data_IF_666944279186
#
_entry.id   IF_666944279186
#
_cell.length_a   1.000
_cell.length_b   1.000
_cell.length_c   1.000
_cell.angle_alpha   90.00
_cell.angle_beta   90.00
_cell.angle_gamma   90.00
#
_symmetry.space_group_name_H-M   'P 1'
#
loop_
_entity.id
_entity.type
_entity.pdbx_description
1 polymer ?
#
# COMPACT_ATOMS: atom_id res chain seq x y z
N UNK A 1 3.73 -28.32 5.75
CA UNK A 1 4.37 -27.49 5.03
C UNK A 1 4.61 -26.22 5.22
N UNK A 2 4.49 -25.77 6.46
CA UNK A 2 5.06 -24.73 6.98
C UNK A 2 6.38 -25.00 7.88
N UNK A 3 6.41 -26.19 7.49
CA UNK A 3 7.61 -26.77 8.91
C UNK A 3 8.79 -27.03 7.75
N UNK A 4 9.22 -26.86 6.95
CA UNK A 4 10.41 -27.49 5.73
C UNK A 4 10.64 -25.90 5.42
N UNK A 5 11.10 -25.30 6.31
CA UNK A 5 11.87 -24.34 5.79
C UNK A 5 13.67 -24.39 6.09
N UNK A 6 14.04 -24.81 5.18
CA UNK A 6 15.56 -24.83 4.88
C UNK A 6 16.58 -24.06 5.12
N UNK A 7 17.93 -24.45 5.64
CA UNK A 7 18.90 -23.12 6.47
C UNK A 7 18.86 -21.88 4.96
N UNK A 8 19.08 -23.26 3.44
CA UNK A 8 19.56 -22.40 2.33
C UNK A 8 18.51 -21.38 2.22
N UNK A 9 16.70 -21.43 2.74
CA UNK A 9 15.75 -19.77 2.31
C UNK A 9 16.61 -19.26 3.46
N UNK A 10 17.11 -19.43 4.52
CA UNK A 10 16.98 -17.86 5.12
C UNK A 10 18.72 -17.51 5.05
N UNK A 11 19.29 -18.69 4.96
CA UNK A 11 21.22 -17.81 4.83
C UNK A 11 21.39 -18.07 3.06
N UNK A 12 20.84 -18.08 2.49
CA UNK A 12 21.37 -18.54 1.09
C UNK A 12 21.91 -17.27 0.28
N UNK A 13 21.37 -16.38 0.10
CA UNK A 13 21.65 -14.76 -0.03
C UNK A 13 21.50 -13.79 0.52
N UNK A 14 22.26 -13.73 1.88
CA UNK A 14 22.08 -12.86 2.61
C UNK A 14 22.20 -10.98 2.15
N UNK A 15 23.16 -10.99 1.28
CA UNK A 15 23.95 -9.32 0.66
C UNK A 15 22.71 -9.05 -0.59
N UNK A 16 22.35 -9.98 -1.47
CA UNK A 16 21.35 -9.82 -2.40
C UNK A 16 19.39 -9.52 -1.40
N UNK A 17 19.44 -10.29 -0.37
CA UNK A 17 18.50 -10.30 -0.41
C UNK A 17 18.27 -9.12 1.08
N UNK A 18 19.17 -8.67 1.54
CA UNK A 18 19.15 -7.08 2.22
C UNK A 18 19.05 -6.05 1.19
N UNK A 19 19.71 -6.10 -0.17
CA UNK A 19 19.90 -4.95 -0.86
C UNK A 19 18.68 -4.45 -1.29
N UNK A 20 17.93 -5.95 -1.77
CA UNK A 20 16.27 -5.72 -3.03
C UNK A 20 15.77 -5.37 -1.72
N UNK A 21 15.50 -6.09 -0.47
CA UNK A 21 14.69 -5.47 0.76
C UNK A 21 14.79 -4.11 1.32
N UNK A 22 15.79 -3.21 1.21
CA UNK A 22 16.33 -2.16 1.06
C UNK A 22 15.72 -1.62 -0.09
N UNK A 23 15.71 -1.41 -1.25
CA UNK A 23 15.17 -1.04 -2.72
C UNK A 23 14.18 -0.89 -2.47
N UNK A 24 13.04 -2.40 -1.96
CA UNK A 24 11.71 -2.30 -1.90
C UNK A 24 11.28 -1.65 -1.23
N UNK A 25 11.53 -1.62 0.53
CA UNK A 25 11.37 -0.39 1.50
C UNK A 25 11.55 0.96 1.30
N UNK A 26 12.26 1.19 0.26
CA UNK A 26 12.38 2.57 0.15
C UNK A 26 11.18 2.82 -1.05
N UNK A 27 10.97 2.09 -2.00
CA UNK A 27 9.82 2.74 -3.22
C UNK A 27 8.78 2.22 -1.98
N UNK A 28 8.23 1.25 -1.32
CA UNK A 28 6.88 1.32 -0.25
C UNK A 28 6.51 2.20 0.36
N UNK A 29 7.36 3.13 1.26
CA UNK A 29 7.23 4.13 1.80
C UNK A 29 6.20 5.20 1.21
N UNK A 30 6.28 5.65 -0.06
CA UNK A 30 5.61 6.64 -0.87
C UNK A 30 4.35 6.44 -1.19
N UNK A 31 4.38 4.97 -1.66
CA UNK A 31 2.87 4.31 -1.99
C UNK A 31 2.43 3.64 -0.44
N UNK A 32 2.91 3.64 0.74
CA UNK A 32 1.70 3.27 1.57
C UNK A 32 1.53 3.94 2.19
N UNK A 33 1.72 5.52 2.02
CA UNK A 33 1.54 6.70 2.37
C UNK A 33 0.40 7.50 1.51
N UNK A 34 0.49 7.16 0.11
CA UNK A 34 -0.16 7.77 -1.03
C UNK A 34 -1.29 6.86 -0.63
N UNK A 35 -1.56 5.71 -0.57
CA UNK A 35 -2.90 4.71 -0.75
C UNK A 35 -3.41 4.79 0.75
N UNK A 36 -2.69 5.31 2.33
CA UNK A 36 -3.65 5.91 2.73
C UNK A 36 -4.56 6.75 2.86
N UNK A 37 -3.97 8.27 2.06
CA UNK A 37 -4.64 9.52 1.71
C UNK A 37 -5.52 8.80 0.75
N UNK A 38 -5.94 8.01 -0.48
CA UNK A 38 -6.48 8.11 -0.91
C UNK A 38 -8.07 6.90 -0.26
N UNK A 39 -7.51 6.54 0.49
CA UNK A 39 -8.55 5.81 1.81
C UNK A 39 -8.87 6.74 3.01
N UNK A 40 -8.83 8.21 2.64
CA UNK A 40 -8.83 8.85 3.76
C UNK A 40 -8.44 8.56 5.14
N UNK A 41 -7.09 8.16 5.84
CA UNK A 41 -7.08 7.65 6.40
C UNK A 41 -5.39 8.08 6.92
N UNK A 42 -5.49 8.72 8.10
CA UNK A 42 -3.29 9.14 8.35
C UNK A 42 -2.65 7.99 7.58
N UNK A 43 -1.21 8.11 7.05
CA UNK A 43 -0.20 7.90 6.41
C UNK A 43 0.16 6.69 6.90
N UNK A 44 -0.03 7.31 8.66
CA UNK A 44 0.17 6.01 9.81
C UNK A 44 -0.19 4.62 9.62
N UNK A 45 -1.63 4.62 8.97
CA UNK A 45 -2.30 3.56 8.90
C UNK A 45 -1.33 2.35 8.06
N UNK A 46 -1.40 2.85 6.81
CA UNK A 46 -0.88 1.80 5.61
C UNK A 46 0.61 1.99 6.12
N UNK A 47 1.79 2.49 6.51
CA UNK A 47 3.25 2.43 7.15
C UNK A 47 2.88 1.07 8.03
N UNK A 48 2.27 1.41 9.22
CA UNK A 48 1.88 0.18 9.72
C UNK A 48 1.46 -1.11 9.62
N UNK A 49 0.22 -1.05 8.81
CA UNK A 49 0.38 -2.43 7.74
C UNK A 49 1.16 -2.93 7.19
N UNK A 50 1.95 -2.20 6.39
CA UNK A 50 3.18 -2.35 5.48
C UNK A 50 4.01 -3.25 6.35
N UNK A 51 4.51 -2.64 7.28
CA UNK A 51 5.76 -3.05 8.48
C UNK A 51 5.07 -4.42 9.12
N UNK A 52 3.66 -5.03 9.99
CA UNK A 52 3.43 -5.66 10.28
C UNK A 52 3.03 -6.61 9.21
N UNK A 53 2.45 -6.11 7.75
CA UNK A 53 2.14 -7.59 7.18
C UNK A 53 3.49 -7.72 6.71
N UNK A 54 4.32 -7.34 6.46
CA UNK A 54 5.96 -7.66 5.95
C UNK A 54 6.60 -8.39 7.31
N UNK A 55 6.88 -8.33 8.24
CA UNK A 55 6.99 -8.98 9.30
C UNK A 55 6.68 -10.51 9.18
N UNK A 56 5.49 -10.42 9.62
CA UNK A 56 4.34 -11.93 9.53
C UNK A 56 4.45 -12.43 8.12
N UNK A 57 4.80 -12.20 7.05
CA UNK A 57 4.53 -13.12 6.31
C UNK A 57 6.43 -13.16 5.89
N UNK A 58 7.23 -12.62 6.44
CA UNK A 58 8.46 -12.83 6.27
C UNK A 58 8.79 -14.35 7.21
N UNK A 59 7.82 -14.55 8.01
CA UNK A 59 7.55 -15.81 8.68
C UNK A 59 6.96 -17.20 8.30
N UNK A 60 5.81 -16.80 8.22
CA UNK A 60 4.67 -17.74 7.75
C UNK A 60 4.28 -17.59 6.51
N UNK A 61 5.11 -16.68 5.74
CA UNK A 61 4.57 -17.07 4.34
C UNK A 61 4.83 -18.12 3.19
N UNK A 62 3.99 -18.45 2.49
CA UNK A 62 4.06 -19.53 1.72
C UNK A 62 4.98 -19.75 0.32
N UNK A 63 5.79 -18.46 0.16
CA UNK A 63 6.55 -17.95 -1.29
C UNK A 63 7.40 -17.03 -0.94
N UNK A 64 8.72 -17.70 -0.44
CA UNK A 64 9.96 -16.75 -0.32
C UNK A 64 10.18 -16.04 -1.35
N UNK A 65 10.83 -14.04 -0.64
CA UNK A 65 11.20 -12.85 -1.76
C UNK A 65 9.86 -12.51 -2.54
N UNK A 66 8.11 -13.06 -1.97
CA UNK A 66 7.32 -12.41 -2.45
C UNK A 66 7.05 -11.25 -1.47
N UNK A 67 6.84 -9.54 -1.60
CA UNK A 67 6.42 -8.63 -0.85
C UNK A 67 4.73 -8.44 -0.67
N UNK A 68 4.67 -8.42 0.65
CA UNK A 68 3.29 -7.92 1.28
C UNK A 68 3.07 -6.98 1.52
N UNK A 69 1.94 -5.79 1.39
CA UNK A 69 2.32 -4.39 2.08
C UNK A 69 1.07 -4.06 1.96
N UNK A 70 1.08 -2.77 2.13
CA UNK A 70 -0.63 -1.88 1.77
C UNK A 70 -0.52 -1.46 0.57
N UNK A 71 -1.68 -2.15 -0.45
CA UNK A 71 -2.03 -1.59 -1.74
C UNK A 71 -2.69 -0.84 -2.64
N UNK A 72 -2.77 -0.46 -3.58
CA UNK A 72 -4.07 0.79 -4.01
C UNK A 72 -5.49 -0.51 -4.05
N UNK A 73 -5.33 -1.72 -4.11
CA UNK A 73 -6.38 -2.70 -4.45
C UNK A 73 -7.38 -3.19 -3.42
N UNK A 74 -6.23 -2.80 -1.94
CA UNK A 74 -7.00 -2.89 -0.74
C UNK A 74 -7.71 -1.64 -0.41
N UNK A 75 -7.07 -0.32 0.01
CA UNK A 75 -7.26 1.08 -0.27
C UNK A 75 -8.44 1.56 -0.46
N UNK A 76 -8.42 1.49 -1.70
CA UNK A 76 -9.77 1.66 -2.86
C UNK A 76 -11.24 1.09 -2.18
N UNK A 77 -11.17 -0.23 -1.93
CA UNK A 77 -12.43 -1.10 -1.57
C UNK A 77 -12.80 -0.64 -0.11
N UNK A 78 -12.04 -0.20 0.85
CA UNK A 78 -12.25 0.40 2.06
C UNK A 78 -12.43 2.08 1.74
N UNK A 79 -12.87 2.85 0.79
CA UNK A 79 -12.88 4.18 0.92
C UNK A 79 -14.17 4.45 1.61
N UNK A 80 -15.31 3.68 1.11
CA UNK A 80 -16.41 3.71 1.55
C UNK A 80 -17.00 3.44 3.12
N UNK A 81 -16.26 2.65 3.55
CA UNK A 81 -16.49 2.33 4.87
C UNK A 81 -15.44 3.21 6.22
N UNK A 82 -14.47 3.57 5.52
CA UNK A 82 -13.69 4.81 6.33
C UNK A 82 -14.54 5.79 6.35
N UNK A 83 -14.77 6.36 4.99
CA UNK A 83 -15.82 7.44 5.03
C UNK A 83 -17.40 7.28 5.77
N UNK A 84 -17.95 6.07 6.20
CA UNK A 84 -18.97 6.40 6.40
C UNK A 84 -19.04 5.57 8.04
N UNK A 85 -18.17 5.16 8.05
CA UNK A 85 -17.91 4.69 9.62
C UNK A 85 -16.79 4.42 10.62
N UNK A 86 -16.00 4.85 9.70
CA UNK A 86 -14.61 5.21 10.27
C UNK A 86 -13.59 4.33 10.43
N UNK A 87 -12.34 4.80 10.64
CA UNK A 87 -11.07 4.37 11.19
C UNK A 87 -11.51 2.73 12.05
N UNK A 88 -12.32 2.95 13.11
CA UNK A 88 -12.14 1.57 13.73
C UNK A 88 -13.68 0.21 12.95
N UNK A 89 -14.04 0.79 12.16
CA UNK A 89 -14.71 0.06 11.05
C UNK A 89 -13.41 -0.84 10.10
N UNK A 90 -12.75 -0.08 9.62
CA UNK A 90 -11.84 -0.55 9.14
C UNK A 90 -10.86 -1.72 9.37
N UNK A 91 -10.36 -1.39 10.47
CA UNK A 91 -9.62 -2.62 11.49
C UNK A 91 -10.33 -3.42 12.14
N UNK A 92 -11.99 -3.28 12.22
CA UNK A 92 -12.68 -4.80 12.65
C UNK A 92 -12.66 -5.65 11.30
N UNK A 93 -13.11 -4.59 9.99
CA UNK A 93 -12.76 -5.17 8.66
C UNK A 93 -11.65 -6.18 8.15
N UNK A 94 -10.41 -5.92 8.67
CA UNK A 94 -9.14 -6.09 8.52
C UNK A 94 -9.23 -7.17 8.97
N UNK A 95 -9.47 -7.24 10.40
CA UNK A 95 -9.11 -8.73 11.28
C UNK A 95 -9.88 -9.91 10.85
N UNK A 96 -11.00 -9.62 10.51
CA UNK A 96 -12.31 -10.15 9.60
C UNK A 96 -11.47 -10.93 8.31
N UNK A 97 -10.90 -10.09 7.60
CA UNK A 97 -10.40 -10.64 6.36
C UNK A 97 -9.46 -11.54 6.63
N UNK A 98 -8.58 -10.98 7.48
CA UNK A 98 -6.97 -12.22 7.84
C UNK A 98 -7.65 -13.84 8.42
N UNK A 99 -8.97 -13.49 9.08
CA UNK A 99 -9.58 -15.00 9.51
C UNK A 99 -10.34 -15.80 8.61
N UNK A 100 -10.88 -14.95 7.69
CA UNK A 100 -11.26 -15.57 6.37
C UNK A 100 -9.93 -15.93 5.25
N UNK A 101 -9.14 -15.05 5.04
CA UNK A 101 -7.95 -15.73 4.54
C UNK A 101 -7.21 -16.87 5.45
N UNK A 102 -7.45 -17.28 6.73
CA UNK A 102 -6.77 -18.61 7.46
C UNK A 102 -7.68 -19.63 7.05
N UNK A 103 -8.93 -19.59 7.40
CA UNK A 103 -10.10 -20.19 6.72
C UNK A 103 -9.82 -21.20 5.39
N UNK A 104 -10.24 -19.67 4.95
CA UNK A 104 -9.69 -20.40 2.76
C UNK A 104 -8.50 -20.96 2.76
N UNK A 105 -7.77 -20.71 3.49
CA UNK A 105 -6.52 -21.44 3.09
C UNK A 105 -6.25 -22.81 4.01
N UNK A 106 -6.73 -23.03 4.99
CA UNK A 106 -7.28 -24.53 5.71
C UNK A 106 -7.80 -25.20 4.60
N UNK A 107 -8.75 -24.57 4.41
CA UNK A 107 -10.08 -25.41 3.14
C UNK A 107 -9.54 -25.49 1.61
N UNK A 108 -8.03 -25.12 1.84
CA UNK A 108 -6.98 -25.56 0.28
C UNK A 108 -8.37 -24.35 -0.84
N UNK A 109 -9.21 -23.10 -0.75
CA UNK A 109 -9.62 -22.83 -1.88
C UNK A 109 -9.04 -21.45 -2.58
N UNK A 110 -7.24 -21.76 -2.29
CA UNK A 110 -6.38 -21.25 -3.44
C UNK A 110 -6.63 -21.72 -4.91
N UNK A 111 -6.81 -23.50 -4.91
CA UNK A 111 -6.77 -23.39 -6.09
C UNK A 111 -8.15 -23.03 -6.94
N UNK A 112 -8.71 -22.66 -6.44
CA UNK A 112 -10.39 -22.22 -7.31
C UNK A 112 -9.99 -20.52 -7.76
N UNK A 113 -8.93 -19.90 -7.11
CA UNK A 113 -8.37 -18.66 -7.93
C UNK A 113 -8.32 -18.80 -9.42
N UNK A 114 -8.20 -19.85 -9.66
CA UNK A 114 -8.04 -20.69 -10.78
C UNK A 114 -9.12 -20.15 -12.16
N UNK A 115 -10.47 -20.29 -11.20
CA UNK A 115 -11.62 -20.13 -12.22
C UNK A 115 -11.84 -18.86 -12.20
N UNK A 116 -11.54 -17.81 -11.45
CA UNK A 116 -11.69 -16.12 -11.91
C UNK A 116 -11.41 -15.85 -12.86
N UNK A 117 -12.53 -15.67 -14.05
CA UNK A 117 -12.39 -15.16 -15.27
C UNK A 117 -11.28 -13.98 -15.58
N UNK A 118 -10.15 -14.37 -16.08
CA UNK A 118 -9.48 -13.00 -16.74
C UNK A 118 -10.46 -11.60 -17.00
N UNK A 119 -11.67 -11.60 -17.62
CA UNK A 119 -12.48 -10.19 -17.79
C UNK A 119 -12.31 -9.88 -16.55
N UNK A 120 -12.92 -10.81 -15.45
CA UNK A 120 -13.02 -9.75 -14.28
C UNK A 120 -11.69 -9.33 -13.56
N UNK A 121 -10.67 -10.03 -13.96
CA UNK A 121 -9.45 -9.48 -12.98
C UNK A 121 -9.00 -8.17 -13.66
N UNK A 122 -8.97 -7.97 -15.45
CA UNK A 122 -8.56 -7.47 -16.12
C UNK A 122 -9.72 -6.06 -15.97
N UNK A 123 -10.46 -6.52 -15.86
CA UNK A 123 -11.67 -4.93 -15.43
C UNK A 123 -11.64 -4.39 -14.04
N UNK A 124 -11.41 -5.37 -12.76
CA UNK A 124 -10.84 -5.02 -11.80
C UNK A 124 -9.68 -3.90 -12.19
N UNK A 125 -8.74 -4.54 -12.65
CA UNK A 125 -7.19 -3.80 -12.76
C UNK A 125 -7.29 -2.30 -13.29
N UNK A 126 -8.42 -2.62 -14.61
CA UNK A 126 -8.95 -0.99 -15.46
C UNK A 126 -9.15 -0.09 -14.27
N UNK A 127 -10.64 -0.81 -13.61
CA UNK A 127 -11.21 0.15 -12.56
C UNK A 127 -10.67 0.86 -11.60
N UNK A 128 -9.11 0.15 -10.80
CA UNK A 128 -8.05 0.27 -10.21
C UNK A 128 -7.36 1.67 -10.56
N UNK A 129 -6.82 1.14 -11.78
CA UNK A 129 -5.78 2.23 -12.45
C UNK A 129 -6.57 3.57 -12.89
N UNK A 130 -7.54 3.52 -13.10
CA UNK A 130 -8.82 4.78 -13.51
C UNK A 130 -9.07 5.32 -12.33
N UNK A 131 -9.54 4.24 -10.87
CA UNK A 131 -10.29 5.38 -9.28
C UNK A 131 -8.62 6.04 -8.99
N UNK A 132 -7.18 5.35 -8.86
CA UNK A 132 -6.59 5.41 -8.56
C UNK A 132 -5.98 7.18 -9.47
N UNK A 133 -6.29 7.29 -10.60
CA UNK A 133 -6.26 8.42 -11.60
C UNK A 133 -7.19 9.32 -10.51
N UNK A 134 -8.13 9.03 -11.06
CA UNK A 134 -9.36 9.99 -10.61
C UNK A 134 -9.06 10.77 -8.89
N UNK A 135 -8.56 9.57 -7.97
CA UNK A 135 -7.95 10.01 -6.77
C UNK A 135 -6.88 11.48 -6.58
N UNK A 136 -6.23 11.45 -7.62
CA UNK A 136 -5.11 12.39 -7.97
C UNK A 136 -6.13 13.80 -8.52
N UNK A 137 -6.91 13.84 -9.18
CA UNK A 137 -7.57 15.36 -9.91
C UNK A 137 -7.82 15.90 -8.46
N UNK A 138 -8.15 15.72 -7.29
CA UNK A 138 -8.53 16.69 -6.36
C UNK A 138 -7.51 17.43 -5.89
N UNK A 139 -6.00 16.98 -5.66
CA UNK A 139 -4.84 17.37 -5.46
C UNK A 139 -4.02 18.28 -6.73
N UNK A 140 -4.78 18.63 -8.06
CA UNK A 140 -4.71 19.37 -9.23
C UNK A 140 -5.77 20.29 -9.26
N UNK A 141 -7.16 20.19 -8.79
CA UNK A 141 -7.81 21.59 -9.02
C UNK A 141 -7.91 22.21 -7.91
N UNK A 142 -7.67 23.76 -8.19
CA UNK A 142 -8.01 25.20 -7.88
C UNK A 142 -6.48 25.66 -7.24
N UNK A 143 -5.44 24.89 -7.72
CA UNK A 143 -4.07 24.61 -7.12
C UNK A 143 -3.29 25.78 -7.78
N UNK A 144 -2.16 26.42 -7.42
CA UNK A 144 -1.32 27.28 -7.78
C UNK A 144 -0.60 26.61 -8.55
N UNK A 145 0.33 27.11 -9.99
CA UNK A 145 0.63 26.91 -10.31
C UNK A 145 2.02 25.80 -10.70
N UNK A 146 2.41 25.91 -9.32
CA UNK A 146 3.85 25.91 -8.96
C UNK A 146 3.46 24.30 -8.37
N UNK A 147 2.46 23.72 -8.33
CA UNK A 147 1.84 22.27 -8.13
C UNK A 147 2.02 21.98 -9.86
N UNK A 148 0.99 22.44 -10.81
CA UNK A 148 1.14 22.10 -12.52
C UNK A 148 2.95 21.55 -12.46
N UNK A 149 3.97 23.11 -12.46
CA UNK A 149 5.57 22.86 -12.64
C UNK A 149 6.07 21.78 -11.88
N UNK A 150 5.73 21.58 -10.86
CA UNK A 150 6.44 20.61 -9.58
C UNK A 150 5.72 19.02 -10.45
N UNK A 151 4.55 18.93 -10.94
CA UNK A 151 3.95 17.91 -11.26
C UNK A 151 4.76 17.41 -12.73
N UNK A 152 4.78 18.42 -13.99
CA UNK A 152 5.35 18.02 -15.01
C UNK A 152 6.61 17.94 -14.96
N UNK A 153 7.69 17.98 -13.95
CA UNK A 153 8.99 18.27 -13.44
C UNK A 153 9.45 16.98 -13.19
N UNK A 154 8.34 16.17 -12.12
CA UNK A 154 8.03 15.03 -11.49
C UNK A 154 8.17 13.78 -12.71
N UNK A 155 6.88 13.79 -13.38
CA UNK A 155 6.85 12.75 -14.61
C UNK A 155 7.99 13.24 -15.33
N UNK A 156 8.36 14.09 -15.58
CA UNK A 156 9.80 14.38 -16.48
C UNK A 156 10.69 13.45 -16.01
N UNK A 157 11.26 13.96 -14.21
CA UNK A 157 12.50 13.11 -13.68
C UNK A 157 11.93 11.06 -13.92
N UNK A 158 10.61 11.39 -13.98
CA UNK A 158 10.13 9.44 -13.45
C UNK A 158 10.43 8.81 -14.83
N UNK A 159 10.20 9.90 -15.97
CA UNK A 159 10.51 9.00 -17.21
C UNK A 159 10.78 9.08 -18.37
N UNK A 160 12.09 10.32 -18.17
CA UNK A 160 13.53 10.50 -18.32
C UNK A 160 14.56 9.90 -17.90
N UNK A 161 14.58 9.92 -16.53
CA UNK A 161 15.47 9.42 -16.04
C UNK A 161 16.43 8.42 -16.06
N UNK A 162 15.43 7.52 -16.21
CA UNK A 162 15.56 6.05 -16.57
C UNK A 162 16.83 5.97 -17.90
N UNK A 163 16.91 6.80 -18.90
CA UNK A 163 17.73 6.75 -19.98
C UNK A 163 18.44 7.37 -19.99
N UNK A 164 18.80 7.77 -18.61
CA UNK A 164 20.66 8.51 -18.59
C UNK A 164 21.41 7.25 -18.16
N UNK A 165 22.18 6.93 -19.13
CA UNK A 165 23.48 5.95 -19.06
C UNK A 165 24.24 5.68 -18.30
N UNK A 166 23.92 4.40 -17.60
CA UNK A 166 24.85 3.99 -16.76
C UNK A 166 24.15 4.04 -15.51
N UNK A 167 23.77 5.39 -14.99
CA UNK A 167 23.11 6.15 -13.39
C UNK A 167 21.63 5.64 -13.42
N UNK A 168 20.96 5.69 -14.73
CA UNK A 168 19.24 5.82 -15.07
C UNK A 168 19.02 4.09 -14.55
N UNK A 169 19.78 3.37 -14.62
CA UNK A 169 19.13 1.70 -14.15
C UNK A 169 19.59 1.39 -12.84
N UNK A 170 20.34 1.84 -12.21
CA UNK A 170 20.77 1.56 -10.74
C UNK A 170 19.96 1.62 -9.68
N UNK A 171 19.34 3.35 -10.03
CA UNK A 171 18.16 3.95 -8.59
C UNK A 171 16.82 4.28 -9.39
N UNK A 172 15.65 3.85 -8.32
CA UNK A 172 14.25 3.75 -9.13
C UNK A 172 13.92 5.09 -9.33
N UNK A 173 13.83 5.83 -10.93
CA UNK A 173 13.29 7.19 -10.93
C UNK A 173 11.95 7.98 -10.02
N UNK A 174 11.21 7.22 -9.80
CA UNK A 174 10.01 7.70 -8.57
C UNK A 174 11.40 8.36 -6.97
N UNK A 175 12.12 7.48 -6.53
CA UNK A 175 13.08 7.93 -5.53
C UNK A 175 13.61 9.41 -5.35
N UNK A 176 14.44 9.13 -7.15
CA UNK A 176 14.84 10.47 -7.15
C UNK A 176 14.43 11.80 -7.19
N UNK A 177 12.87 11.53 -8.04
CA UNK A 177 11.87 12.16 -7.98
C UNK A 177 11.53 12.89 -6.84
N UNK A 178 10.94 11.92 -5.82
CA UNK A 178 10.84 12.43 -4.47
C UNK A 178 11.91 13.84 -3.81
N UNK A 179 13.06 12.69 -3.55
CA UNK A 179 14.31 13.35 -3.00
C UNK A 179 14.39 14.85 -3.65
N UNK A 180 14.63 14.81 -5.32
CA UNK A 180 14.79 16.24 -6.04
C UNK A 180 13.60 17.28 -5.80
N UNK A 181 12.67 17.16 -5.83
CA UNK A 181 11.53 17.91 -5.81
C UNK A 181 11.24 18.00 -4.57
N UNK A 182 11.30 17.52 -3.13
CA UNK A 182 11.26 18.18 -1.96
C UNK A 182 12.02 19.08 -1.54
N UNK A 183 13.75 18.28 -2.13
CA UNK A 183 15.14 19.65 -2.07
C UNK A 183 14.71 20.96 -2.73
N UNK A 184 14.09 20.89 -3.74
CA UNK A 184 13.24 21.82 -4.65
C UNK A 184 12.18 22.93 -3.88
N UNK A 185 11.87 22.40 -2.93
CA UNK A 185 10.58 22.88 -2.45
C UNK A 185 10.99 23.36 -1.04
N UNK A 186 11.61 22.76 -0.57
CA UNK A 186 12.16 23.46 0.76
C UNK A 186 12.96 24.75 0.16
N UNK A 187 14.13 24.55 -0.72
CA UNK A 187 15.00 25.09 -0.96
C UNK A 187 14.57 26.94 -1.36
N UNK A 188 13.51 26.75 -2.44
CA UNK A 188 12.53 27.93 -2.51
C UNK A 188 11.73 28.03 -1.70
N UNK A 189 11.23 27.63 -0.41
CA UNK A 189 10.09 27.66 0.02
C UNK A 189 8.81 27.82 -0.60
N UNK A 190 8.29 26.74 -1.19
CA UNK A 190 7.37 26.77 -2.17
C UNK A 190 5.88 26.21 -1.25
N UNK A 191 4.89 27.33 -0.95
CA UNK A 191 4.06 26.72 -0.38
C UNK A 191 2.81 26.34 -0.98
N UNK A 192 3.13 24.85 -1.05
CA UNK A 192 2.52 24.12 -1.31
C UNK A 192 1.83 22.87 -0.20
N UNK A 193 0.89 22.32 -0.72
CA UNK A 193 0.77 21.22 0.39
C UNK A 193 1.14 20.10 0.39
N UNK A 194 1.85 19.46 1.65
CA UNK A 194 2.50 18.59 1.93
C UNK A 194 2.11 17.32 2.61
N UNK A 195 2.66 15.88 2.39
CA UNK A 195 2.21 15.28 3.33
C UNK A 195 1.73 14.97 5.08
N UNK A 196 2.58 16.30 5.36
CA UNK A 196 1.82 16.54 6.90
C UNK A 196 0.50 16.59 7.27
N UNK A 197 0.67 17.57 5.87
CA UNK A 197 -1.10 18.27 5.98
C UNK A 197 -2.21 17.07 5.74
N UNK A 198 -1.66 16.34 5.28
CA UNK A 198 -2.93 15.16 4.81
C UNK A 198 -3.14 14.11 6.24
N UNK A 199 -2.56 13.89 7.76
CA UNK A 199 -2.76 13.07 8.60
C UNK A 199 -0.93 13.41 8.85
N UNK A 200 -1.68 12.06 10.13
CA UNK A 200 -0.21 11.77 10.92
C UNK A 200 0.96 10.77 10.49
N UNK A 201 1.97 10.89 10.32
CA UNK A 201 3.24 9.92 10.02
C UNK A 201 3.56 9.06 11.45
N UNK A 202 3.97 7.46 11.67
CA UNK A 202 4.25 7.10 12.41
C UNK A 202 5.44 7.79 13.14
N UNK A 203 5.25 7.89 14.88
CA UNK A 203 6.04 8.55 15.69
C UNK A 203 6.96 7.68 16.72
N UNK A 204 6.22 6.55 16.66
CA UNK A 204 6.38 5.65 17.85
C UNK A 204 6.53 3.80 16.91
N UNK A 205 6.79 3.12 17.21
CA UNK A 205 6.04 1.60 17.02
C UNK A 205 4.67 1.45 17.04
N UNK A 206 4.18 0.47 16.20
CA UNK A 206 2.85 0.12 16.06
C UNK A 206 2.63 -0.90 17.78
N UNK A 207 1.80 -0.19 18.62
CA UNK A 207 0.95 -0.61 19.51
C UNK A 207 -0.20 -1.43 18.82
N UNK A 208 -0.24 -2.61 20.23
CA UNK A 208 -1.12 -3.11 19.94
C UNK A 208 -2.57 -2.74 19.92
N UNK A 209 -4.05 -2.26 19.17
CA UNK A 209 -5.01 -1.70 19.11
C UNK A 209 -6.38 -2.73 18.72
N UNK A 210 -7.02 -2.39 20.01
CA UNK A 210 -8.17 -3.42 19.55
C UNK A 210 -9.45 -2.67 18.94
N UNK A 211 -10.25 -2.97 18.19
CA UNK A 211 -11.01 -1.98 16.94
C UNK A 211 -12.23 -1.71 18.39
N UNK A 212 -12.06 -0.11 18.23
CA UNK A 212 -13.32 -0.17 19.71
C UNK A 212 -14.71 0.31 18.75
N UNK A 213 -15.06 -1.31 18.35
CA UNK A 213 -16.59 -1.19 17.91
C UNK A 213 -17.54 -1.71 18.65
N UNK A 214 -18.84 -2.05 18.28
CA UNK A 214 -20.03 -2.80 18.89
C UNK A 214 -19.78 -4.47 18.56
N UNK A 215 -19.34 -5.09 19.82
CA UNK A 215 -19.55 -6.27 19.03
C UNK A 215 -21.23 -7.15 18.69
N UNK A 216 -21.50 -6.32 18.13
CA UNK A 216 -23.03 -7.17 17.44
C UNK A 216 -23.49 -7.67 16.07
N UNK A 217 -24.05 -8.13 15.38
CA UNK A 217 -24.53 -8.71 14.47
C UNK A 217 -24.67 -7.34 13.38
N UNK A 218 -24.85 -6.14 13.60
CA UNK A 218 -25.16 -5.20 12.58
C UNK A 218 -23.86 -4.15 12.52
N UNK A 219 -22.45 -4.94 13.13
CA UNK A 219 -21.11 -4.81 12.94
C UNK A 219 -20.33 -5.22 11.97
N UNK A 220 -20.97 -6.35 12.17
CA UNK A 220 -21.05 -7.68 11.16
C UNK A 220 -21.32 -7.45 10.07
N UNK A 221 -22.67 -7.42 10.03
CA UNK A 221 -23.20 -7.08 9.05
C UNK A 221 -22.30 -6.04 8.06
N UNK A 222 -21.92 -4.62 8.46
CA UNK A 222 -21.38 -3.82 8.12
C UNK A 222 -19.99 -4.38 7.13
N UNK A 223 -19.29 -4.83 8.22
CA UNK A 223 -18.02 -5.27 7.54
C UNK A 223 -17.96 -6.42 7.28
N UNK A 224 -18.61 -7.14 6.92
CA UNK A 224 -18.50 -8.45 5.93
C UNK A 224 -18.29 -8.42 4.95
N UNK A 225 -19.29 -7.95 3.76
CA UNK A 225 -19.09 -7.83 2.95
C UNK A 225 -17.66 -6.99 2.05
N UNK A 226 -17.10 -5.74 2.87
CA UNK A 226 -15.58 -5.69 2.75
C UNK A 226 -14.88 -6.51 3.04
N UNK A 227 -15.05 -7.27 4.72
CA UNK A 227 -13.93 -8.07 4.56
C UNK A 227 -14.12 -9.38 3.70
N UNK A 228 -14.85 -9.92 2.64
CA UNK A 228 -15.06 -10.79 1.91
C UNK A 228 -14.27 -10.24 0.92
N UNK A 229 -15.05 -9.13 0.14
CA UNK A 229 -14.26 -8.81 -0.94
C UNK A 229 -12.62 -8.81 -0.74
N UNK A 230 -12.13 -7.85 0.33
CA UNK A 230 -10.85 -8.13 1.11
C UNK A 230 -10.17 -9.68 0.75
N UNK A 231 -10.49 -10.75 1.11
CA UNK A 231 -9.93 -11.62 1.23
C UNK A 231 -9.72 -12.47 -0.14
N UNK A 232 -10.99 -12.25 -1.16
CA UNK A 232 -10.51 -12.33 -2.47
C UNK A 232 -9.42 -11.49 -3.13
N UNK A 233 -9.72 -10.52 -3.27
CA UNK A 233 -8.47 -9.85 -4.17
C UNK A 233 -7.38 -9.70 -3.41
#
# INVERSE_FOLDING_TARGET
>A
MLFHSTRQQWLGNIRADLLAGIVVALALIPEAIAFSIIAGVDPKVGLYASFCIAVIISIVGGRPGMISAATGAMALLMVTLVKEHGLQYLLAATLLTGVLQIAAGYLKLGNLMSFVSRSVVTGFVNALAILIFMAQLPELTNVTWHVYAMTAAGLGIIYLFPLLPVIGKTIPSPLICIVVLTGVALLIGLDIRTVGDMGQLPDTLPIFLWPDVPLNLDTLMIVLPYAVSLAVV
#
